data_IF_046581280066
#
_entry.id   IF_046581280066
#
_cell.length_a   1.000
_cell.length_b   1.000
_cell.length_c   1.000
_cell.angle_alpha   90.00
_cell.angle_beta   90.00
_cell.angle_gamma   90.00
#
_symmetry.space_group_name_H-M   'P 1'
#
loop_
_entity.id
_entity.type
_entity.pdbx_description
1 polymer ?
#
# COMPACT_ATOMS: atom_id res chain seq x y z
N UNK A 1 4.43 8.77 8.78
CA UNK A 1 4.58 7.76 9.15
C UNK A 1 2.63 7.60 9.48
N UNK A 2 2.23 8.26 9.83
CA UNK A 2 0.49 8.82 9.51
C UNK A 2 -0.30 7.91 8.22
N UNK A 3 0.27 8.86 7.49
CA UNK A 3 0.11 9.13 5.98
C UNK A 3 0.11 7.34 5.46
N UNK A 4 1.17 7.15 5.53
CA UNK A 4 1.97 5.60 5.21
C UNK A 4 0.64 4.45 5.52
N UNK A 5 0.74 5.08 7.00
CA UNK A 5 -0.68 3.92 7.75
C UNK A 5 -1.73 4.04 7.13
N UNK A 6 -2.46 5.06 6.51
CA UNK A 6 -3.97 4.91 6.21
C UNK A 6 -3.72 4.61 4.77
N UNK A 7 -2.69 5.30 3.98
CA UNK A 7 -2.72 4.74 2.44
C UNK A 7 -2.55 3.17 2.67
N UNK A 8 -1.39 2.49 3.35
CA UNK A 8 -1.74 0.66 3.40
C UNK A 8 -2.88 0.53 3.70
N UNK A 9 -3.83 0.93 4.64
CA UNK A 9 -5.38 0.05 4.93
C UNK A 9 -5.97 0.51 3.85
N UNK A 10 -5.85 1.33 3.24
CA UNK A 10 -7.33 2.31 2.21
C UNK A 10 -6.65 0.70 0.72
N UNK A 11 -5.38 0.48 0.43
CA UNK A 11 -4.69 -0.24 -0.56
C UNK A 11 -5.09 -1.80 0.31
N UNK A 12 -5.18 -1.96 1.38
CA UNK A 12 -5.78 -3.68 2.07
C UNK A 12 -7.13 -3.67 2.17
N UNK A 13 -8.03 -2.28 2.19
CA UNK A 13 -9.84 -2.28 2.02
C UNK A 13 -9.88 -2.37 0.53
N UNK A 14 -9.32 -1.63 -0.66
CA UNK A 14 -9.40 -2.18 -2.19
C UNK A 14 -9.24 -3.59 -2.27
N UNK A 15 -8.54 -4.02 -1.47
CA UNK A 15 -8.19 -5.47 -1.86
C UNK A 15 -9.06 -6.65 -1.19
N UNK A 16 -9.58 -6.27 0.08
CA UNK A 16 -10.73 -7.17 0.46
C UNK A 16 -11.90 -6.67 -0.29
N UNK A 17 -12.53 -5.57 -0.58
CA UNK A 17 -13.55 -5.54 -1.97
C UNK A 17 -13.93 -6.07 -2.77
N UNK A 18 -12.56 -6.05 -3.96
CA UNK A 18 -12.33 -6.97 -4.64
C UNK A 18 -12.39 -8.46 -4.88
N UNK A 19 -11.96 -8.67 -3.26
CA UNK A 19 -12.03 -9.95 -2.56
C UNK A 19 -13.52 -10.79 -2.86
N UNK A 20 -14.18 -9.71 -2.09
CA UNK A 20 -15.49 -9.84 -1.81
C UNK A 20 -16.42 -10.23 -3.21
N UNK A 21 -16.16 -9.15 -4.21
CA UNK A 21 -16.85 -9.04 -5.57
C UNK A 21 -16.38 -10.48 -6.43
N UNK A 22 -15.14 -10.23 -6.26
CA UNK A 22 -14.63 -11.89 -7.38
C UNK A 22 -15.04 -13.23 -6.76
N UNK A 23 -15.65 -13.13 -5.29
CA UNK A 23 -15.98 -14.37 -4.47
C UNK A 23 -17.81 -14.40 -4.95
N UNK A 24 -18.47 -13.48 -5.13
CA UNK A 24 -19.62 -13.64 -5.26
C UNK A 24 -20.07 -13.97 -7.06
N UNK A 25 -18.78 -12.98 -7.32
CA UNK A 25 -19.25 -13.25 -9.04
C UNK A 25 -18.60 -15.03 -9.64
N UNK A 26 -18.14 -15.80 -8.75
CA UNK A 26 -17.60 -17.01 -8.88
C UNK A 26 -18.72 -17.82 -8.19
N UNK A 27 -19.39 -17.09 -7.40
CA UNK A 27 -20.61 -17.87 -6.63
C UNK A 27 -22.06 -17.86 -7.04
N UNK A 28 -22.26 -16.58 -8.02
CA UNK A 28 -23.28 -16.56 -8.79
C UNK A 28 -22.74 -17.72 -10.16
N UNK A 29 -22.02 -17.01 -11.02
CA UNK A 29 -21.83 -17.60 -12.24
C UNK A 29 -21.87 -19.22 -11.95
N UNK A 30 -21.26 -20.43 -10.81
CA UNK A 30 -21.59 -21.26 -10.64
C UNK A 30 -23.55 -21.67 -10.49
N UNK A 31 -23.80 -20.96 -9.55
CA UNK A 31 -25.04 -21.23 -9.98
C UNK A 31 -26.05 -20.76 -11.11
N UNK A 32 -25.61 -20.11 -11.73
CA UNK A 32 -26.26 -20.06 -12.96
C UNK A 32 -26.31 -21.38 -13.88
N UNK A 33 -24.40 -21.89 -14.14
CA UNK A 33 -24.05 -23.08 -14.98
C UNK A 33 -24.76 -24.47 -14.19
N UNK A 34 -25.34 -24.52 -13.23
CA UNK A 34 -25.91 -25.43 -12.20
C UNK A 34 -27.55 -25.37 -12.91
N UNK A 35 -28.07 -24.44 -12.83
CA UNK A 35 -29.69 -23.97 -13.01
C UNK A 35 -29.66 -24.26 -14.75
N UNK A 36 -28.54 -24.03 -15.55
CA UNK A 36 -28.90 -24.28 -16.85
C UNK A 36 -28.74 -25.87 -17.04
N UNK A 37 -27.84 -26.54 -16.67
CA UNK A 37 -27.66 -27.72 -16.63
C UNK A 37 -28.73 -28.54 -15.91
N UNK A 38 -29.18 -28.20 -14.92
CA UNK A 38 -30.83 -28.88 -14.84
C UNK A 38 -32.32 -28.58 -15.83
N UNK A 39 -31.98 -27.35 -16.41
CA UNK A 39 -32.87 -26.80 -17.72
C UNK A 39 -32.90 -27.71 -18.58
N UNK A 40 -31.70 -27.93 -19.17
CA UNK A 40 -30.87 -28.93 -20.05
C UNK A 40 -31.62 -30.27 -20.21
N UNK A 41 -31.25 -31.15 -18.72
CA UNK A 41 -31.26 -31.98 -18.29
C UNK A 41 -33.32 -32.30 -18.39
N UNK A 42 -34.09 -31.46 -17.78
CA UNK A 42 -35.55 -31.19 -17.50
C UNK A 42 -36.02 -31.07 -19.20
N UNK A 43 -35.97 -30.40 -19.73
CA UNK A 43 -35.92 -30.43 -21.33
C UNK A 43 -35.69 -31.89 -22.19
N UNK A 44 -34.35 -32.22 -22.18
CA UNK A 44 -34.28 -33.42 -22.22
C UNK A 44 -35.27 -35.25 -21.87
N UNK A 45 -35.00 -34.91 -20.39
CA UNK A 45 -36.71 -35.57 -19.77
C UNK A 45 -37.83 -35.63 -20.06
N UNK A 46 -38.20 -34.71 -20.60
CA UNK A 46 -40.12 -34.15 -21.17
C UNK A 46 -39.91 -34.62 -22.83
N UNK A 47 -39.05 -34.24 -23.24
CA UNK A 47 -38.63 -35.22 -24.56
C UNK A 47 -38.82 -36.38 -24.83
N UNK A 48 -37.86 -36.87 -23.90
CA UNK A 48 -38.67 -38.55 -23.91
C UNK A 48 -39.47 -38.70 -23.38
N UNK A 49 -40.25 -38.12 -22.26
CA UNK A 49 -41.24 -38.52 -21.93
C UNK A 49 -42.80 -38.23 -22.65
N UNK A 50 -42.52 -37.50 -23.82
CA UNK A 50 -43.37 -36.96 -24.61
C UNK A 50 -43.90 -38.26 -26.16
N UNK A 51 -42.16 -38.81 -26.04
CA UNK A 51 -42.24 -39.98 -26.65
C UNK A 51 -43.24 -41.19 -26.75
N UNK A 52 -44.51 -41.17 -27.76
CA UNK A 52 -45.68 -42.10 -27.48
C UNK A 52 -44.95 -43.56 -27.82
N UNK A 53 -45.71 -44.83 -26.39
CA UNK A 53 -45.29 -45.66 -27.31
C UNK A 53 -46.63 -46.12 -27.58
N UNK A 54 -46.36 -46.64 -28.85
CA UNK A 54 -47.31 -47.24 -29.96
C UNK A 54 -48.16 -48.62 -29.36
N UNK A 55 -49.41 -48.19 -29.29
CA UNK A 55 -50.62 -49.33 -28.84
C UNK A 55 -50.71 -50.77 -29.44
N UNK A 56 -50.21 -50.66 -30.41
CA UNK A 56 -50.12 -51.84 -31.37
C UNK A 56 -49.43 -53.29 -30.95
N UNK A 57 -48.01 -52.50 -29.95
CA UNK A 57 -47.06 -53.47 -29.36
C UNK A 57 -47.34 -54.80 -28.28
N UNK A 58 -46.98 -55.77 -28.62
CA UNK A 58 -47.34 -56.72 -27.48
C UNK A 58 -46.88 -55.79 -25.84
N UNK A 59 -47.00 -56.41 -25.28
CA UNK A 59 -46.91 -56.73 -23.97
C UNK A 59 -45.06 -56.36 -23.08
N UNK A 60 -44.65 -57.28 -23.70
CA UNK A 60 -43.41 -57.57 -23.33
C UNK A 60 -42.68 -56.34 -24.18
N UNK A 61 -43.10 -55.82 -25.39
CA UNK A 61 -42.28 -55.03 -26.10
C UNK A 61 -42.34 -53.62 -25.44
N UNK A 62 -44.01 -53.16 -25.25
CA UNK A 62 -43.67 -51.93 -24.20
C UNK A 62 -43.10 -51.83 -22.82
N UNK A 63 -43.02 -52.79 -22.58
CA UNK A 63 -42.57 -53.29 -21.34
C UNK A 63 -40.58 -52.40 -21.46
N UNK A 64 -40.40 -53.47 -22.32
CA UNK A 64 -39.03 -52.85 -22.84
C UNK A 64 -38.53 -51.53 -23.18
N UNK A 65 -39.23 -50.98 -24.17
CA UNK A 65 -39.14 -49.72 -24.47
C UNK A 65 -39.25 -48.67 -23.03
N UNK A 66 -40.03 -48.75 -22.01
CA UNK A 66 -40.47 -48.04 -20.82
C UNK A 66 -39.38 -48.24 -20.21
N UNK A 67 -38.59 -49.50 -20.13
CA UNK A 67 -37.29 -49.50 -19.42
C UNK A 67 -36.36 -49.06 -19.91
N UNK A 68 -35.91 -49.04 -20.93
CA UNK A 68 -35.04 -48.47 -22.18
C UNK A 68 -34.96 -46.98 -22.30
N UNK A 69 -36.44 -46.04 -21.97
CA UNK A 69 -36.46 -44.82 -21.79
C UNK A 69 -36.15 -44.50 -20.21
N UNK A 70 -36.77 -45.14 -19.34
CA UNK A 70 -36.30 -44.80 -17.81
C UNK A 70 -34.69 -45.07 -17.86
N UNK A 71 -34.08 -45.79 -18.57
CA UNK A 71 -32.43 -45.93 -18.33
C UNK A 71 -32.17 -44.94 -18.82
N UNK A 72 -32.31 -44.33 -19.55
CA UNK A 72 -31.87 -43.25 -20.06
C UNK A 72 -32.18 -41.96 -19.56
N UNK A 73 -33.53 -41.71 -19.22
CA UNK A 73 -33.97 -40.86 -18.02
C UNK A 73 -33.02 -40.90 -16.52
N UNK A 74 -32.20 -42.10 -15.93
CA UNK A 74 -31.76 -42.20 -15.21
C UNK A 74 -29.78 -41.67 -15.53
N UNK A 75 -29.77 -42.46 -16.68
CA UNK A 75 -28.10 -41.84 -17.05
C UNK A 75 -28.41 -40.40 -17.40
N UNK A 76 -29.24 -39.50 -17.78
CA UNK A 76 -29.30 -38.00 -17.93
C UNK A 76 -29.56 -37.39 -16.75
N UNK A 77 -30.32 -37.78 -15.59
CA UNK A 77 -30.04 -37.37 -14.14
C UNK A 77 -28.59 -37.73 -13.46
N UNK A 78 -27.76 -38.79 -13.56
CA UNK A 78 -26.38 -39.06 -12.82
C UNK A 78 -25.45 -38.40 -13.97
N UNK A 79 -24.91 -37.98 -15.12
CA UNK A 79 -24.36 -37.46 -15.99
C UNK A 79 -24.52 -35.61 -15.54
N UNK A 80 -26.01 -34.89 -15.34
CA UNK A 80 -26.43 -33.74 -14.67
C UNK A 80 -25.59 -33.70 -13.14
N UNK A 81 -25.96 -34.58 -12.44
CA UNK A 81 -24.93 -34.60 -10.87
C UNK A 81 -23.56 -34.64 -10.99
N UNK A 82 -23.37 -35.09 -11.98
CA UNK A 82 -21.37 -35.54 -12.11
C UNK A 82 -21.12 -34.03 -12.69
N UNK A 83 -21.94 -33.47 -14.01
CA UNK A 83 -21.52 -32.27 -14.30
C UNK A 83 -21.86 -30.80 -12.90
N UNK A 84 -22.65 -30.81 -12.57
CA UNK A 84 -22.73 -29.84 -11.61
C UNK A 84 -22.05 -30.49 -10.20
N UNK A 85 -21.38 -31.66 -9.81
CA UNK A 85 -20.30 -31.40 -9.27
C UNK A 85 -19.39 -30.88 -9.70
N UNK A 86 -18.48 -31.32 -10.97
CA UNK A 86 -17.47 -30.52 -11.66
C UNK A 86 -17.78 -29.06 -11.88
N UNK A 87 -18.69 -28.55 -11.56
CA UNK A 87 -18.97 -26.94 -11.65
C UNK A 87 -19.01 -26.54 -10.20
N UNK A 88 -19.38 -27.14 -9.04
CA UNK A 88 -18.81 -26.69 -7.82
C UNK A 88 -17.63 -26.79 -7.29
N UNK A 89 -16.62 -27.98 -7.77
CA UNK A 89 -14.93 -28.65 -7.56
C UNK A 89 -14.60 -27.66 -8.42
N UNK A 90 -14.89 -26.22 -9.56
CA UNK A 90 -14.46 -25.57 -10.02
C UNK A 90 -14.34 -24.63 -9.20
N UNK A 91 -15.43 -24.31 -9.45
CA UNK A 91 -15.98 -22.90 -8.06
C UNK A 91 -15.40 -22.47 -7.08
N UNK A 92 -15.02 -24.26 -6.21
CA UNK A 92 -13.92 -24.03 -5.33
C UNK A 92 -12.63 -23.52 -5.24
N UNK A 93 -12.09 -24.16 -6.29
CA UNK A 93 -10.69 -24.16 -6.47
C UNK A 93 -10.46 -22.66 -6.77
N UNK A 94 -11.44 -21.98 -8.30
CA UNK A 94 -11.36 -20.60 -8.37
C UNK A 94 -11.69 -19.62 -6.85
N UNK A 95 -12.59 -19.98 -6.08
CA UNK A 95 -12.34 -19.31 -5.08
C UNK A 95 -11.04 -19.57 -3.80
N UNK A 96 -10.45 -20.20 -4.43
CA UNK A 96 -9.30 -20.69 -3.12
C UNK A 96 -8.54 -19.85 -4.10
N UNK A 97 -8.18 -19.66 -5.26
CA UNK A 97 -7.09 -18.70 -5.60
C UNK A 97 -7.60 -17.35 -5.96
N UNK A 98 -9.14 -16.67 -5.66
CA UNK A 98 -8.99 -15.09 -5.65
C UNK A 98 -8.80 -15.40 -3.77
N UNK A 99 -8.85 -15.98 -2.84
CA UNK A 99 -8.38 -16.08 -1.24
C UNK A 99 -6.86 -15.90 -1.62
N UNK A 100 -6.31 -16.83 -1.90
CA UNK A 100 -4.64 -17.32 -1.73
C UNK A 100 -4.23 -15.90 -2.79
N UNK A 101 -5.05 -15.38 -3.65
CA UNK A 101 -3.89 -13.87 -4.27
C UNK A 101 -4.34 -12.71 -3.86
N UNK A 102 -5.48 -12.38 -2.82
CA UNK A 102 -6.06 -11.33 -1.97
C UNK A 102 -4.48 -11.23 -1.05
N UNK A 103 -4.39 -12.99 -0.42
CA UNK A 103 -3.73 -13.06 1.17
C UNK A 103 -2.16 -12.24 0.31
N UNK A 104 -1.72 -12.80 -1.21
CA UNK A 104 -0.21 -12.79 -1.34
C UNK A 104 -0.80 -11.05 -1.05
N UNK A 105 -1.42 -10.52 -1.85
CA UNK A 105 -1.58 -8.82 -2.58
C UNK A 105 -1.59 -8.17 -0.86
N UNK A 106 -1.75 -8.50 0.46
CA UNK A 106 -1.82 -8.09 0.99
C UNK A 106 -0.91 -7.89 2.33
N UNK A 107 0.03 -9.26 1.54
CA UNK A 107 1.45 -9.60 2.08
C UNK A 107 2.19 -8.62 1.76
N UNK A 108 2.51 -8.53 0.36
CA UNK A 108 3.11 -7.19 -0.12
C UNK A 108 3.14 -5.95 0.19
N UNK A 109 1.40 -5.77 0.29
CA UNK A 109 1.46 -4.09 0.30
C UNK A 109 1.85 -4.05 2.41
N UNK A 110 1.94 -5.06 3.18
CA UNK A 110 2.63 -5.11 4.21
C UNK A 110 4.40 -4.53 4.28
N UNK A 111 4.81 -5.47 3.17
CA UNK A 111 6.29 -5.38 3.36
C UNK A 111 6.33 -4.46 2.82
N UNK A 112 6.00 -4.15 1.49
CA UNK A 112 6.78 -2.38 1.24
C UNK A 112 6.23 -1.51 2.02
N UNK A 113 5.18 -0.95 2.64
CA UNK A 113 5.21 -0.19 3.62
C UNK A 113 5.85 -0.45 4.88
N UNK A 114 6.21 -1.28 5.51
CA UNK A 114 7.52 -1.75 6.21
C UNK A 114 8.90 -1.26 5.71
N UNK A 115 9.15 -1.47 3.93
CA UNK A 115 10.28 -0.73 3.81
C UNK A 115 10.32 0.71 3.26
N UNK A 116 9.26 1.62 2.79
CA UNK A 116 9.07 2.78 3.29
C UNK A 116 9.32 3.29 3.95
N UNK A 117 8.48 2.71 5.28
CA UNK A 117 9.03 3.20 6.58
C UNK A 117 10.38 3.40 7.11
N UNK A 118 11.00 2.17 6.70
CA UNK A 118 12.48 2.04 7.34
C UNK A 118 13.65 3.33 6.34
N UNK A 119 13.25 3.40 4.71
CA UNK A 119 13.56 4.10 4.20
C UNK A 119 13.29 5.85 4.45
N UNK A 120 12.55 6.16 5.08
CA UNK A 120 11.86 7.47 5.67
C UNK A 120 12.51 7.95 6.85
N UNK A 121 12.52 6.62 8.07
CA UNK A 121 13.33 7.15 9.04
C UNK A 121 14.94 7.06 8.85
N UNK A 122 15.18 5.94 7.63
CA UNK A 122 16.80 6.53 7.44
C UNK A 122 17.23 7.67 7.06
N UNK A 123 16.16 8.22 6.32
CA UNK A 123 16.00 9.80 5.73
C UNK A 123 16.38 10.87 6.61
N UNK A 124 14.95 11.02 7.33
CA UNK A 124 15.10 11.72 8.47
C UNK A 124 16.12 11.53 9.33
N UNK A 125 16.92 10.28 9.54
CA UNK A 125 17.89 10.49 10.50
C UNK A 125 19.57 11.26 9.79
N UNK A 126 19.24 10.94 8.40
CA UNK A 126 20.68 11.87 7.89
C UNK A 126 20.36 12.60 7.57
N UNK A 127 19.44 13.34 7.30
CA UNK A 127 18.84 15.20 7.25
C UNK A 127 19.20 15.94 8.76
N UNK A 128 18.81 14.94 9.45
CA UNK A 128 18.76 15.20 11.12
C UNK A 128 20.08 15.59 11.46
N UNK A 129 21.19 14.73 10.67
CA UNK A 129 22.58 14.76 11.96
C UNK A 129 23.12 15.67 10.47
N UNK A 130 22.52 16.20 9.23
CA UNK A 130 23.28 17.24 8.29
C UNK A 130 22.95 18.26 8.78
N UNK A 131 21.64 18.68 9.02
CA UNK A 131 21.33 19.98 9.84
C UNK A 131 21.78 20.21 11.17
N UNK A 132 22.45 19.17 11.83
CA UNK A 132 23.05 19.35 13.30
C UNK A 132 24.44 19.74 13.27
N UNK A 133 25.35 19.33 11.67
CA UNK A 133 25.99 19.65 11.39
C UNK A 133 27.17 21.15 10.99
N UNK A 134 25.54 21.41 9.98
CA UNK A 134 25.24 22.99 9.58
C UNK A 134 25.50 23.74 10.99
N UNK A 135 24.68 23.34 11.63
CA UNK A 135 24.18 24.25 13.00
C UNK A 135 25.41 24.37 13.67
N UNK A 136 26.09 23.45 13.98
CA UNK A 136 27.68 23.36 14.59
C UNK A 136 28.62 24.28 14.19
N UNK A 137 28.77 23.97 12.47
CA UNK A 137 29.56 24.98 11.49
C UNK A 137 29.21 26.72 12.01
N UNK A 138 27.85 26.32 11.66
CA UNK A 138 27.63 28.08 11.75
C UNK A 138 27.65 28.45 13.30
N UNK A 139 27.63 28.21 14.31
CA UNK A 139 27.93 28.41 15.81
C UNK A 139 29.44 28.85 16.09
N UNK A 140 30.27 27.60 15.24
CA UNK A 140 31.42 28.07 15.07
C UNK A 140 31.91 29.27 14.82
N UNK A 141 31.48 29.23 13.13
CA UNK A 141 32.43 30.75 12.88
C UNK A 141 31.37 31.70 13.37
N UNK A 142 30.14 31.50 13.82
CA UNK A 142 29.61 33.00 14.37
C UNK A 142 30.63 33.24 16.06
N UNK A 143 31.03 32.44 16.68
CA UNK A 143 31.81 33.09 17.69
C UNK A 143 33.15 33.00 17.14
N UNK A 144 33.95 32.50 16.35
CA UNK A 144 34.71 32.85 15.71
C UNK A 144 34.98 34.49 14.99
N UNK A 145 33.97 34.62 14.58
CA UNK A 145 33.66 36.01 14.00
C UNK A 145 33.20 37.29 15.32
N UNK A 146 32.68 36.85 16.00
CA UNK A 146 32.39 37.37 17.43
C UNK A 146 33.82 37.64 18.17
N UNK A 147 34.81 37.07 18.15
CA UNK A 147 36.32 37.01 19.17
C UNK A 147 36.92 37.93 18.20
N UNK A 148 37.06 37.93 16.62
CA UNK A 148 37.50 39.00 15.68
C UNK A 148 37.18 40.46 15.97
N UNK A 149 35.35 40.46 16.07
CA UNK A 149 35.08 41.82 16.25
C UNK A 149 35.71 42.43 17.74
N UNK A 150 35.71 41.58 18.67
CA UNK A 150 36.17 41.56 20.23
C UNK A 150 37.79 42.23 19.99
N UNK A 151 38.48 41.71 19.40
CA UNK A 151 39.49 42.17 19.01
C UNK A 151 40.38 43.33 18.59
N UNK A 152 39.63 43.27 17.53
CA UNK A 152 39.68 44.59 16.56
C UNK A 152 39.02 45.76 17.68
N UNK A 153 37.86 45.61 18.27
CA UNK A 153 36.89 46.61 19.20
C UNK A 153 38.41 47.49 20.18
N UNK A 154 38.89 46.34 20.71
CA UNK A 154 39.55 46.44 21.54
C UNK A 154 41.15 47.01 21.23
N UNK A 155 41.62 46.80 20.18
CA UNK A 155 43.08 47.10 19.70
C UNK A 155 42.25 49.27 19.24
N UNK A 156 41.32 49.01 18.90
CA UNK A 156 40.64 50.37 18.37
C UNK A 156 40.46 51.25 19.54
N UNK A 157 40.02 50.77 20.65
CA UNK A 157 40.17 51.22 22.27
C UNK A 157 41.54 51.78 22.08
N UNK A 158 42.63 51.14 22.67
CA UNK A 158 43.59 51.11 22.70
C UNK A 158 44.10 52.32 22.15
N UNK A 159 44.34 52.04 20.72
CA UNK A 159 44.83 53.17 19.67
C UNK A 159 44.47 54.75 19.99
N UNK A 160 43.02 54.75 20.09
CA UNK A 160 42.32 56.06 20.90
C UNK A 160 43.08 56.35 21.94
N UNK A 161 42.73 55.68 23.06
CA UNK A 161 43.76 55.99 24.16
C UNK A 161 44.70 56.63 24.11
N UNK A 162 45.53 56.25 23.48
CA UNK A 162 46.69 56.78 23.09
C UNK A 162 47.06 57.65 22.69
N UNK A 163 46.52 57.84 22.12
CA UNK A 163 46.08 59.08 20.89
C UNK A 163 45.76 60.17 21.90
N UNK A 164 44.50 60.04 22.48
CA UNK A 164 44.27 61.14 23.43
C UNK A 164 45.34 61.24 24.73
N UNK A 165 45.56 60.16 25.08
CA UNK A 165 46.65 60.39 26.12
C UNK A 165 48.01 61.50 25.15
N UNK A 166 48.77 60.70 24.26
CA UNK A 166 49.77 61.44 23.57
C UNK A 166 49.60 63.07 23.47
N UNK A 167 47.94 63.23 23.36
CA UNK A 167 47.46 65.05 22.39
C UNK A 167 47.81 65.79 24.09
N UNK A 168 47.30 65.13 25.38
CA UNK A 168 47.23 65.52 26.64
C UNK A 168 48.67 65.97 27.24
N UNK A 169 49.38 65.42 26.91
CA UNK A 169 50.91 65.07 27.26
C UNK A 169 51.71 66.18 26.58
N UNK A 170 51.24 66.07 25.62
CA UNK A 170 52.28 67.82 24.31
C UNK A 170 51.39 68.97 24.82
N UNK A 171 50.17 69.15 25.69
CA UNK A 171 49.67 70.26 25.88
C UNK A 171 50.23 70.66 26.90
N UNK A 172 50.13 69.77 28.22
CA UNK A 172 50.84 69.88 29.26
C UNK A 172 52.69 70.47 28.84
N UNK A 173 53.12 69.45 28.33
CA UNK A 173 54.55 69.65 27.80
C UNK A 173 54.67 71.85 27.07
N UNK A 174 53.41 72.06 26.48
CA UNK A 174 53.73 73.09 25.99
C UNK A 174 53.40 74.26 26.96
N UNK A 175 52.16 74.15 28.12
CA UNK A 175 52.16 75.00 29.25
C UNK A 175 52.88 75.09 30.20
N UNK A 176 54.00 73.87 30.24
CA UNK A 176 54.84 73.89 31.24
C UNK A 176 56.31 74.93 30.37
N UNK A 177 56.22 74.95 29.52
CA UNK A 177 57.47 75.90 28.82
C UNK A 177 56.86 77.18 28.66
N UNK A 178 55.65 77.47 28.13
CA UNK A 178 55.33 78.82 28.38
C UNK A 178 55.08 79.20 29.67
N UNK A 179 55.16 78.73 31.17
CA UNK A 179 55.35 79.15 32.42
C UNK A 179 57.00 79.39 32.85
N UNK A 180 57.75 79.04 31.72
CA UNK A 180 59.62 78.74 32.16
C UNK A 180 60.01 79.94 31.33
N UNK A 181 58.90 80.69 30.49
CA UNK A 181 59.24 82.12 29.99
C UNK A 181 58.70 82.84 30.10
N UNK A 182 58.21 83.22 31.37
CA UNK A 182 57.46 84.23 32.19
C UNK A 182 58.37 84.18 33.63
#
# INVERSE_FOLDING_TARGET
NAQLTEESSSRRSRVDSRKKSDLEDIGEEAEDQKERIDEKKNTEIERLMAIEIPSGLSKEERAKRVAERNEKIAKLRDDASEDKSKVSEQAKAEKEEVRTSASRKKKRITEDTKEERADNSANAKSEREKVSAELKAAVTAAREAYKAAKENLDATYEDLYQQEFDKIASEYKAVKKRKRRK
#
